data_IF_776185224603
#
_entry.id   IF_776185224603
#
_cell.length_a   1.000
_cell.length_b   1.000
_cell.length_c   1.000
_cell.angle_alpha   90.00
_cell.angle_beta   90.00
_cell.angle_gamma   90.00
#
_symmetry.space_group_name_H-M   'P 1'
#
loop_
_entity.id
_entity.type
_entity.pdbx_description
1 polymer ?
#
# COMPACT_ATOMS: atom_id res chain seq x y z
N UNK A 1 52.30 -2.12 -19.08
CA UNK A 1 51.94 -3.19 -18.97
C UNK A 1 52.28 -3.52 -17.55
N UNK A 2 50.85 -4.07 -16.85
CA UNK A 2 49.42 -3.57 -16.87
C UNK A 2 48.61 -3.21 -15.62
N UNK A 3 47.93 -2.27 -15.90
CA UNK A 3 46.35 -2.77 -15.84
C UNK A 3 45.85 -3.84 -14.82
N UNK A 4 45.08 -3.65 -14.03
CA UNK A 4 43.74 -2.68 -13.65
C UNK A 4 43.45 -3.00 -12.13
N UNK A 5 42.91 -1.76 -12.13
CA UNK A 5 41.47 -1.83 -10.72
C UNK A 5 40.59 -2.61 -10.72
N UNK A 6 40.12 -3.29 -9.13
CA UNK A 6 39.05 -3.85 -9.21
C UNK A 6 38.13 -2.60 -8.10
N UNK A 7 37.47 -2.02 -8.43
CA UNK A 7 36.48 -1.10 -7.77
C UNK A 7 35.14 -1.71 -7.15
N UNK A 8 34.83 -1.61 -6.42
CA UNK A 8 33.46 -2.65 -5.70
C UNK A 8 32.13 -1.90 -6.83
N UNK A 9 31.50 -2.68 -7.36
CA UNK A 9 30.73 -2.64 -8.08
C UNK A 9 29.56 -1.99 -7.09
N UNK A 10 29.47 -0.60 -6.59
CA UNK A 10 28.24 0.42 -5.85
C UNK A 10 27.25 -0.48 -6.79
N UNK A 11 26.14 -0.90 -6.31
CA UNK A 11 24.62 -1.51 -6.70
C UNK A 11 24.22 -0.23 -6.69
N UNK A 12 23.62 0.13 -7.89
CA UNK A 12 23.13 1.36 -7.62
C UNK A 12 21.63 1.32 -6.99
N UNK A 13 21.66 1.97 -5.65
CA UNK A 13 20.62 2.42 -5.05
C UNK A 13 19.36 3.44 -5.93
N UNK A 14 19.04 2.41 -6.81
CA UNK A 14 17.77 2.98 -7.70
C UNK A 14 16.78 4.08 -6.83
N UNK A 15 16.81 5.25 -6.57
CA UNK A 15 16.11 6.37 -6.12
C UNK A 15 14.67 5.99 -6.64
N UNK A 16 13.99 4.58 -6.24
CA UNK A 16 12.82 4.55 -6.55
C UNK A 16 12.25 5.63 -6.65
N UNK A 17 11.29 6.28 -7.54
CA UNK A 17 10.68 7.18 -7.38
C UNK A 17 9.36 6.69 -6.01
N UNK A 18 9.06 7.37 -5.29
CA UNK A 18 8.04 7.04 -4.50
C UNK A 18 6.85 6.29 -4.63
N UNK A 19 6.53 5.12 -4.87
CA UNK A 19 5.33 4.94 -5.97
C UNK A 19 4.00 4.95 -4.76
N UNK A 20 2.85 5.51 -4.80
CA UNK A 20 1.99 5.30 -3.98
C UNK A 20 1.16 3.62 -3.68
N UNK A 21 1.07 3.54 -2.53
CA UNK A 21 0.38 2.47 -2.16
C UNK A 21 -0.93 2.46 -2.10
N UNK A 22 -1.84 1.49 -2.53
CA UNK A 22 -3.44 1.38 -1.99
C UNK A 22 -3.62 -0.04 -1.51
N UNK A 23 -3.06 -0.19 -0.40
CA UNK A 23 -3.61 -1.77 0.25
C UNK A 23 -5.01 -1.84 0.63
N UNK A 24 -5.74 -2.67 0.65
CA UNK A 24 -7.51 -3.08 0.81
C UNK A 24 -6.85 -3.91 1.62
N UNK A 25 -7.06 -4.22 3.26
CA UNK A 25 -7.08 -5.50 4.48
C UNK A 25 -8.78 -6.37 4.05
N UNK A 26 -8.22 -7.32 3.81
CA UNK A 26 -9.84 -8.03 3.35
C UNK A 26 -9.61 -9.40 3.90
N UNK A 27 -11.09 -9.77 4.47
CA UNK A 27 -10.84 -11.29 4.95
C UNK A 27 -12.22 -12.10 3.73
N UNK A 28 -12.33 -13.71 3.69
CA UNK A 28 -12.58 -14.21 2.60
C UNK A 28 -14.07 -14.29 2.79
N UNK A 29 -14.52 -14.30 4.51
CA UNK A 29 -16.05 -14.38 4.73
C UNK A 29 -16.75 -13.02 4.62
N UNK A 30 -16.36 -11.96 4.27
CA UNK A 30 -16.93 -10.44 4.18
C UNK A 30 -17.66 -10.46 2.89
N UNK A 31 -18.69 -10.59 2.81
CA UNK A 31 -19.19 -9.93 1.53
C UNK A 31 -19.33 -8.78 1.34
N UNK A 32 -18.68 -7.70 1.60
CA UNK A 32 -18.63 -6.42 1.41
C UNK A 32 -17.06 -6.07 0.26
N UNK A 33 -16.36 -6.60 1.27
CA UNK A 33 -15.05 -7.24 0.26
C UNK A 33 -15.22 -7.75 -1.19
N UNK A 34 -16.39 -8.45 -1.28
CA UNK A 34 -16.28 -9.02 -2.67
C UNK A 34 -17.09 -8.45 -3.45
N UNK A 35 -17.79 -7.33 -3.15
CA UNK A 35 -18.20 -6.29 -3.66
C UNK A 35 -17.31 -5.29 -4.35
N UNK A 36 -16.51 -5.23 -3.26
CA UNK A 36 -15.52 -4.05 -3.15
C UNK A 36 -14.33 -4.68 -3.94
N UNK A 37 -14.41 -5.91 -4.12
CA UNK A 37 -13.01 -6.22 -5.25
C UNK A 37 -13.38 -5.46 -6.38
N UNK A 38 -14.60 -5.70 -7.21
CA UNK A 38 -14.58 -5.28 -8.18
C UNK A 38 -14.54 -3.46 -9.11
N UNK A 39 -14.90 -2.87 -7.44
CA UNK A 39 -14.32 -1.36 -7.37
C UNK A 39 -13.14 -0.68 -7.68
N UNK A 40 -12.27 -1.12 -6.29
CA UNK A 40 -10.93 -1.68 -6.32
C UNK A 40 -10.04 -1.88 -7.35
N UNK A 41 -10.69 -2.98 -8.36
CA UNK A 41 -9.39 -3.40 -9.23
C UNK A 41 -9.66 -2.53 -10.83
N UNK A 42 -11.36 -1.92 -10.97
CA UNK A 42 -11.51 -0.71 -11.57
C UNK A 42 -10.39 0.17 -11.07
N UNK A 43 -10.45 0.76 -9.95
CA UNK A 43 -9.82 2.27 -9.80
C UNK A 43 -7.91 1.68 -9.98
N UNK A 44 -7.75 0.14 -9.55
CA UNK A 44 -5.95 -0.05 -9.78
C UNK A 44 -5.45 -0.03 -11.40
N UNK A 45 -6.78 0.07 -12.54
CA UNK A 45 -6.50 0.35 -13.78
C UNK A 45 -6.72 1.57 -14.28
N UNK A 46 -7.45 2.55 -13.62
CA UNK A 46 -7.12 4.35 -13.64
C UNK A 46 -6.26 4.76 -13.00
N UNK A 47 -5.39 4.00 -11.86
CA UNK A 47 -4.36 4.64 -11.72
C UNK A 47 -3.06 3.57 -11.46
N UNK A 48 -2.46 3.17 -13.15
CA UNK A 48 -1.37 2.33 -13.11
C UNK A 48 0.28 3.26 -12.68
N UNK A 49 -0.04 3.79 -12.20
CA UNK A 49 1.05 4.34 -11.90
C UNK A 49 1.53 4.44 -9.87
N UNK A 50 0.04 3.95 -9.63
CA UNK A 50 0.15 3.69 -8.10
C UNK A 50 0.03 1.84 -8.01
N UNK A 51 1.17 1.18 -6.84
CA UNK A 51 0.55 -0.25 -6.54
C UNK A 51 -0.42 -0.04 -5.50
N UNK A 52 -1.42 -0.85 -6.34
CA UNK A 52 -2.36 -1.90 -5.62
C UNK A 52 -2.10 -3.28 -5.03
N UNK A 53 -2.45 -3.54 -3.39
CA UNK A 53 -2.43 -4.55 -2.74
C UNK A 53 -3.87 -4.93 -2.40
N UNK A 54 -3.90 -6.38 -2.37
CA UNK A 54 -5.68 -7.01 -2.02
C UNK A 54 -4.89 -7.70 -0.79
N UNK A 55 -4.37 -7.49 0.52
CA UNK A 55 -4.11 -8.64 1.34
C UNK A 55 -5.52 -9.47 2.26
N UNK A 56 -5.39 -10.70 1.61
CA UNK A 56 -6.28 -11.05 3.00
C UNK A 56 -5.74 -11.31 4.40
N UNK A 57 -6.43 -10.74 5.66
CA UNK A 57 -6.05 -10.90 6.88
C UNK A 57 -6.03 -12.41 7.31
N UNK A 58 -6.96 -13.40 6.80
CA UNK A 58 -6.92 -15.03 7.19
C UNK A 58 -5.70 -15.73 6.53
N UNK A 59 -5.58 -15.17 5.49
CA UNK A 59 -4.10 -15.81 4.61
C UNK A 59 -2.62 -15.11 4.91
N UNK A 60 -2.71 -13.73 5.39
CA UNK A 60 -1.43 -12.87 5.36
C UNK A 60 -0.90 -12.40 6.82
N UNK A 61 -1.14 -13.47 8.20
CA UNK A 61 -1.18 -13.27 9.56
C UNK A 61 0.25 -12.01 9.50
N UNK A 62 1.19 -12.70 9.54
CA UNK A 62 2.42 -12.31 9.53
C UNK A 62 2.39 -11.03 9.05
N UNK A 63 1.83 -10.55 8.26
CA UNK A 63 1.83 -9.31 7.21
C UNK A 63 1.12 -8.43 8.31
N UNK A 64 0.30 -9.07 8.79
CA UNK A 64 -1.40 -8.05 9.56
C UNK A 64 -0.76 -7.80 10.81
N UNK A 65 -0.19 -8.87 11.41
CA UNK A 65 0.70 -9.21 12.56
C UNK A 65 -0.10 -8.68 13.87
N UNK A 66 0.24 -7.81 14.55
CA UNK A 66 -0.49 -7.17 16.08
C UNK A 66 -1.96 -6.17 15.46
N UNK A 67 -1.96 -5.82 14.35
CA UNK A 67 -3.16 -4.97 13.65
C UNK A 67 -4.21 -5.33 14.19
N UNK A 68 -5.14 -5.12 14.70
CA UNK A 68 -7.07 -5.47 15.41
C UNK A 68 -7.43 -4.73 14.30
N UNK A 69 -7.90 -5.33 12.99
CA UNK A 69 -8.93 -4.29 12.04
C UNK A 69 -10.09 -5.36 12.35
N UNK A 70 -10.88 -4.63 13.09
CA UNK A 70 -12.50 -4.93 13.13
C UNK A 70 -13.32 -4.57 12.23
N UNK A 71 -12.77 -4.00 11.22
CA UNK A 71 -13.53 -3.24 10.41
C UNK A 71 -13.51 -3.82 8.78
N UNK A 72 -13.96 -4.87 7.64
CA UNK A 72 -13.49 -5.03 6.61
C UNK A 72 -14.45 -4.17 5.44
N UNK A 73 -14.22 -3.88 4.62
CA UNK A 73 -12.46 -3.67 4.21
C UNK A 73 -12.31 -2.54 5.03
N UNK A 74 -10.60 -2.86 5.11
CA UNK A 74 -10.01 -1.77 5.94
C UNK A 74 -9.21 -0.98 4.36
N UNK A 75 -8.64 0.64 4.30
CA UNK A 75 -8.05 0.92 2.93
C UNK A 75 -6.77 1.34 3.71
N UNK A 76 -5.41 0.44 3.42
CA UNK A 76 -4.21 1.93 4.03
C UNK A 76 -3.95 1.93 2.43
N UNK A 77 -3.57 3.92 2.51
CA UNK A 77 -3.07 4.60 1.79
C UNK A 77 -1.52 5.23 2.16
N UNK A 78 -0.62 4.53 1.35
CA UNK A 78 0.76 5.45 1.55
C UNK A 78 1.68 6.13 0.30
N UNK A 79 2.41 7.11 0.69
CA UNK A 79 3.14 7.70 -0.05
C UNK A 79 4.30 6.95 -0.84
N UNK A 80 4.66 6.02 -0.45
CA UNK A 80 5.84 4.41 -0.53
C UNK A 80 6.94 5.35 0.39
N UNK A 81 6.70 6.15 1.64
CA UNK A 81 7.66 6.25 2.60
C UNK A 81 6.73 6.32 3.80
N UNK A 82 5.48 6.79 3.31
CA UNK A 82 4.27 7.12 4.93
C UNK A 82 3.53 6.77 4.82
N UNK A 83 2.50 5.69 5.93
CA UNK A 83 1.02 5.61 5.84
C UNK A 83 0.70 6.62 6.24
N UNK A 84 -0.43 7.21 4.86
CA UNK A 84 -1.00 8.63 4.92
C UNK A 84 -2.62 8.54 5.35
N UNK A 85 -3.14 7.06 5.55
CA UNK A 85 -4.36 6.82 5.70
C UNK A 85 -4.73 5.33 5.90
N UNK A 86 -5.36 5.28 7.55
CA UNK A 86 -5.77 3.84 7.46
C UNK A 86 -7.28 3.12 8.17
N UNK A 87 -8.12 2.96 7.19
CA UNK A 87 -9.72 2.94 7.80
C UNK A 87 -10.51 2.29 6.96
N UNK A 88 -11.62 2.47 7.33
CA UNK A 88 -13.01 1.83 6.28
C UNK A 88 -13.30 2.36 5.47
N UNK A 89 -13.72 1.95 4.32
CA UNK A 89 -14.08 2.43 2.98
C UNK A 89 -15.35 1.58 2.56
N UNK A 90 -15.75 2.58 2.16
CA UNK A 90 -17.27 1.63 1.32
C UNK A 90 -16.72 1.53 0.20
N UNK A 91 -17.44 0.99 -0.85
CA UNK A 91 -17.39 0.04 -2.20
C UNK A 91 -17.40 0.45 -3.36
N UNK A 92 -17.07 2.04 -3.32
CA UNK A 92 -17.64 3.04 -4.28
C UNK A 92 -16.11 3.51 -4.64
N UNK A 93 -16.02 3.37 -6.20
CA UNK A 93 -14.57 3.22 -6.97
C UNK A 93 -14.36 5.42 -7.04
N UNK A 94 -15.41 5.68 -6.80
CA UNK A 94 -15.66 7.23 -7.33
C UNK A 94 -15.10 7.83 -6.27
N UNK A 95 -15.50 7.65 -4.94
CA UNK A 95 -14.60 7.46 -3.39
C UNK A 95 -13.48 7.11 -3.11
N UNK A 96 -13.19 5.74 -3.72
CA UNK A 96 -12.01 5.99 -3.47
C UNK A 96 -11.07 6.88 -4.61
N UNK A 97 -11.07 6.75 -6.13
CA UNK A 97 -10.25 8.13 -6.49
C UNK A 97 -10.73 8.69 -6.14
N UNK A 98 -10.95 9.68 -5.59
CA UNK A 98 -11.39 11.04 -5.00
C UNK A 98 -10.68 11.11 -3.99
N UNK A 99 -10.00 10.07 -2.98
CA UNK A 99 -9.67 10.25 -1.91
C UNK A 99 -7.84 10.43 -2.31
N UNK A 100 -7.62 9.40 -3.41
CA UNK A 100 -6.29 9.39 -3.85
C UNK A 100 -5.87 10.65 -4.60
N UNK A 101 -6.99 10.89 -5.17
CA UNK A 101 -6.73 12.58 -5.95
C UNK A 101 -6.20 13.36 -4.91
N UNK A 102 -7.06 13.49 -4.02
CA UNK A 102 -7.14 14.69 -3.14
C UNK A 102 -5.72 14.40 -2.24
N UNK A 103 -5.00 13.33 -1.61
CA UNK A 103 -4.16 13.14 -1.30
C UNK A 103 -2.53 13.70 -2.00
N UNK A 104 -2.89 13.11 -3.43
CA UNK A 104 -1.82 13.33 -4.20
C UNK A 104 -1.48 15.27 -4.42
N UNK A 105 -2.40 15.66 -4.28
CA UNK A 105 -2.25 17.37 -4.61
C UNK A 105 -1.81 17.88 -2.39
N UNK A 106 -2.32 17.55 -1.56
CA UNK A 106 -2.27 17.98 -0.56
C UNK A 106 -1.02 16.87 -0.07
N UNK A 107 -0.07 17.60 0.28
CA UNK A 107 1.76 17.07 0.58
C UNK A 107 1.57 17.26 1.92
N UNK A 108 0.45 17.28 2.60
CA UNK A 108 0.62 17.44 3.98
C UNK A 108 1.04 16.43 5.06
N UNK A 109 2.17 16.97 5.52
CA UNK A 109 2.78 15.75 6.59
C UNK A 109 1.19 15.56 7.66
N UNK A 110 0.32 14.32 7.49
CA UNK A 110 0.03 14.27 8.25
C UNK A 110 0.57 13.01 9.40
N UNK A 111 -0.30 13.46 10.51
CA UNK A 111 0.77 12.71 12.10
C UNK A 111 0.39 11.03 11.70
N UNK A 112 1.47 10.12 11.86
CA UNK A 112 1.49 9.17 11.80
C UNK A 112 0.65 8.28 12.91
N UNK A 113 0.10 7.53 12.28
CA UNK A 113 -0.45 6.06 13.59
C UNK A 113 0.70 5.34 13.34
N UNK A 114 1.25 4.93 14.47
CA UNK A 114 2.49 3.81 14.39
C UNK A 114 1.30 2.70 13.57
N UNK A 115 0.62 2.03 13.86
CA UNK A 115 -0.04 0.99 13.78
C UNK A 115 -0.19 1.00 12.24
N UNK A 116 -0.55 1.85 11.45
CA UNK A 116 -0.08 2.06 9.90
C UNK A 116 0.96 2.33 9.51
N UNK A 117 1.77 2.69 10.12
CA UNK A 117 3.22 2.97 9.14
C UNK A 117 3.86 1.23 9.78
N UNK A 118 3.46 0.26 10.75
CA UNK A 118 3.98 -0.93 10.69
C UNK A 118 3.44 -1.84 10.05
N UNK A 119 2.16 -1.51 9.27
CA UNK A 119 1.16 -2.35 8.58
C UNK A 119 2.29 -2.18 7.37
N UNK A 120 1.72 -0.57 6.49
CA UNK A 120 3.18 -0.37 5.82
C UNK A 120 4.60 -0.75 5.97
N UNK A 121 5.12 -1.02 6.41
CA UNK A 121 6.30 -1.47 6.18
C UNK A 121 6.60 -2.90 6.45
N UNK A 122 5.49 -3.74 6.87
CA UNK A 122 5.45 -5.43 6.79
C UNK A 122 5.13 -5.87 5.43
N UNK A 123 4.06 -5.14 4.62
CA UNK A 123 3.25 -4.95 3.36
C UNK A 123 4.57 -4.75 2.30
N UNK A 124 5.16 -4.17 2.75
CA UNK A 124 6.25 -3.28 1.58
C UNK A 124 7.17 -4.47 1.94
N UNK A 125 7.74 -4.48 2.77
CA UNK A 125 8.75 -5.74 3.00
C UNK A 125 8.47 -7.42 2.55
N UNK A 126 7.75 -7.88 2.58
CA UNK A 126 7.04 -8.80 2.00
C UNK A 126 7.04 -8.83 0.68
N UNK A 127 6.91 -7.54 0.41
CA UNK A 127 6.72 -7.37 -1.60
C UNK A 127 7.54 -7.28 -2.02
N UNK A 128 8.86 -6.46 -1.45
CA UNK A 128 9.92 -6.58 -2.18
C UNK A 128 11.33 -8.06 -2.11
N UNK A 129 10.64 -9.30 -1.59
CA UNK A 129 11.84 -10.48 -1.70
C UNK A 129 11.36 -11.05 -2.84
#
# INVERSE_FOLDING_TARGET
>A
MDSEAFLPDAASHASATPQWWVVCLCAQWCGVCREYRQAFDQTARAWPQMRFEWVDVEDEEEVVGDLDVETFPTVLIADGRAARFLGPLLPQATVLGRMLQSMQQASQVATMDSAAQDLFERIRSSRQG
#
